data_IF_386082145873
#
_entry.id   IF_386082145873
#
_cell.length_a   1.000
_cell.length_b   1.000
_cell.length_c   1.000
_cell.angle_alpha   90.00
_cell.angle_beta   90.00
_cell.angle_gamma   90.00
#
_symmetry.space_group_name_H-M   'P 1'
#
loop_
_entity.id
_entity.type
_entity.pdbx_description
1 polymer ?
2 polymer ?
3 non-polymer ?
4 water ?
#
# COMPACT_ATOMS: atom_id res chain seq x y z
N UNK A 2 11.48 5.18 -7.51
CA UNK A 2 12.72 5.27 -6.73
C UNK A 2 12.46 6.09 -5.46
N UNK A 3 25.99 16.25 2.64
CA UNK A 3 24.95 15.33 2.16
C UNK A 3 23.54 15.75 2.55
N UNK A 4 22.59 15.56 1.63
CA UNK A 4 21.18 15.84 1.90
C UNK A 4 20.38 14.55 1.85
N UNK A 5 20.07 13.95 3.00
CA UNK A 5 19.42 12.65 3.10
C UNK A 5 17.88 12.71 3.06
N UNK A 6 17.29 11.85 2.23
CA UNK A 6 15.86 11.86 2.01
C UNK A 6 15.14 11.54 3.30
N UNK A 7 15.80 10.73 4.10
CA UNK A 7 15.46 10.02 5.30
C UNK A 7 14.88 10.96 6.33
N UNK A 8 15.35 12.19 6.35
CA UNK A 8 14.83 13.21 7.23
C UNK A 8 13.40 13.68 6.86
N UNK A 9 13.14 13.85 5.57
CA UNK A 9 12.05 14.60 4.98
C UNK A 9 10.76 13.85 5.20
N UNK A 10 9.71 14.60 5.50
CA UNK A 10 8.41 14.01 5.75
C UNK A 10 7.90 13.32 4.49
N UNK A 11 7.31 12.15 4.67
CA UNK A 11 6.66 11.46 3.59
C UNK A 11 5.33 12.17 3.38
N UNK A 12 5.02 12.60 2.15
CA UNK A 12 3.75 13.26 1.89
C UNK A 12 2.51 12.44 2.22
N UNK A 13 1.53 13.11 2.83
CA UNK A 13 0.34 12.44 3.37
C UNK A 13 -0.93 12.69 2.55
N UNK A 14 -0.84 13.48 1.50
CA UNK A 14 -2.01 13.73 0.68
C UNK A 14 -2.19 12.59 -0.31
N UNK A 15 -3.42 12.44 -0.84
CA UNK A 15 -3.67 11.36 -1.83
C UNK A 15 -2.91 11.60 -3.12
N UNK A 16 -2.45 10.52 -3.73
CA UNK A 16 -1.69 10.57 -4.98
C UNK A 16 -2.34 9.65 -5.99
N UNK A 17 -2.19 9.99 -7.26
CA UNK A 17 -2.63 9.11 -8.37
C UNK A 17 -1.41 8.35 -8.87
N UNK A 18 -1.53 7.04 -8.96
CA UNK A 18 -0.48 6.18 -9.49
C UNK A 18 -1.06 5.40 -10.66
N UNK A 19 -0.35 5.34 -11.78
CA UNK A 19 -0.82 4.49 -12.89
C UNK A 19 0.20 3.42 -13.13
N UNK A 20 -0.22 2.17 -13.04
CA UNK A 20 0.68 1.04 -13.25
C UNK A 20 0.26 0.34 -14.51
N UNK A 21 1.20 0.10 -15.41
CA UNK A 21 0.92 -0.63 -16.63
C UNK A 21 1.49 -2.02 -16.49
N UNK A 22 0.63 -3.04 -16.32
CA UNK A 22 1.17 -4.36 -16.01
C UNK A 22 0.78 -5.43 -17.00
N UNK A 23 0.12 -5.05 -18.09
CA UNK A 23 -0.30 -6.05 -19.06
C UNK A 23 -1.12 -7.17 -18.40
N UNK A 24 -0.67 -8.41 -18.55
CA UNK A 24 -1.32 -9.59 -17.95
C UNK A 24 -0.43 -10.36 -16.96
N UNK A 25 0.21 -9.60 -16.08
CA UNK A 25 0.97 -10.17 -14.95
C UNK A 25 0.40 -9.58 -13.66
N UNK A 26 0.80 -10.13 -12.53
CA UNK A 26 0.44 -9.56 -11.24
C UNK A 26 0.99 -8.17 -11.00
N UNK A 27 0.37 -7.40 -10.13
CA UNK A 27 0.84 -6.05 -9.86
C UNK A 27 2.12 -6.04 -9.04
N UNK A 28 2.33 -7.09 -8.25
CA UNK A 28 3.54 -7.18 -7.47
C UNK A 28 3.51 -6.47 -6.13
N UNK A 29 2.39 -6.59 -5.44
CA UNK A 29 2.34 -6.13 -4.04
C UNK A 29 1.29 -6.90 -3.28
N UNK A 30 1.40 -6.85 -1.95
CA UNK A 30 0.47 -7.53 -1.05
C UNK A 30 -0.38 -6.46 -0.38
N UNK A 31 -1.65 -6.81 -0.12
CA UNK A 31 -2.55 -5.96 0.63
C UNK A 31 -2.97 -6.68 1.90
N UNK A 32 -3.27 -5.90 2.95
CA UNK A 32 -3.80 -6.43 4.18
C UNK A 32 -5.07 -5.65 4.51
N UNK A 33 -6.02 -6.32 5.14
CA UNK A 33 -7.17 -5.63 5.67
C UNK A 33 -7.95 -6.59 6.54
N UNK A 34 -9.26 -6.39 6.57
CA UNK A 34 -10.16 -7.35 7.23
C UNK A 34 -11.32 -7.70 6.29
N UNK A 35 -12.13 -8.68 6.69
CA UNK A 35 -13.26 -8.93 5.80
C UNK A 35 -14.47 -8.07 6.13
N UNK A 36 -14.29 -7.09 6.98
CA UNK A 36 -15.36 -6.15 7.33
C UNK A 36 -14.89 -4.70 7.15
N UNK A 37 -13.95 -4.47 6.25
CA UNK A 37 -13.63 -3.14 5.73
C UNK A 37 -13.24 -1.89 6.52
N UNK A 38 -12.11 -1.88 7.24
CA UNK A 38 -11.57 -0.65 7.87
C UNK A 38 -10.29 -0.08 7.21
N UNK A 39 -10.16 -0.30 5.92
CA UNK A 39 -8.96 0.05 5.17
C UNK A 39 -8.27 -1.12 4.51
N UNK A 40 -7.74 -0.89 3.31
CA UNK A 40 -6.92 -1.84 2.59
C UNK A 40 -5.57 -1.20 2.47
N UNK A 41 -4.52 -1.84 2.99
CA UNK A 41 -3.18 -1.25 3.00
C UNK A 41 -2.15 -2.12 2.31
N UNK A 42 -1.16 -1.47 1.72
CA UNK A 42 -0.04 -2.18 1.11
C UNK A 42 0.94 -2.62 2.20
N UNK A 43 1.22 -3.90 2.26
CA UNK A 43 2.13 -4.44 3.29
C UNK A 43 3.50 -4.81 2.78
N UNK A 44 3.62 -4.94 1.47
CA UNK A 44 4.82 -5.53 0.85
C UNK A 44 4.81 -5.19 -0.65
N UNK A 45 5.92 -4.72 -1.18
CA UNK A 45 6.08 -4.53 -2.61
C UNK A 45 7.22 -5.39 -3.11
N UNK A 46 6.93 -6.15 -4.15
CA UNK A 46 7.89 -7.06 -4.71
C UNK A 46 8.96 -6.33 -5.51
N UNK A 47 10.22 -6.64 -5.22
CA UNK A 47 11.35 -6.09 -5.96
C UNK A 47 11.25 -6.50 -7.42
N UNK A 48 11.28 -5.53 -8.31
CA UNK A 48 11.25 -5.83 -9.74
C UNK A 48 9.88 -6.02 -10.35
N UNK A 49 8.84 -6.03 -9.52
CA UNK A 49 7.49 -6.16 -10.03
C UNK A 49 6.93 -4.87 -10.62
N UNK A 50 5.77 -4.95 -11.27
CA UNK A 50 5.22 -3.72 -11.87
C UNK A 50 4.98 -2.57 -10.89
N UNK A 51 4.47 -2.82 -9.68
CA UNK A 51 4.28 -1.74 -8.70
C UNK A 51 5.64 -1.12 -8.35
N UNK A 52 6.65 -1.94 -8.15
CA UNK A 52 8.01 -1.40 -7.92
C UNK A 52 8.52 -0.58 -9.09
N UNK A 53 8.39 -1.12 -10.30
CA UNK A 53 8.92 -0.45 -11.49
C UNK A 53 8.27 0.91 -11.66
N UNK A 54 7.07 1.06 -11.12
CA UNK A 54 6.38 2.34 -11.07
C UNK A 54 7.01 3.34 -10.09
N UNK A 55 7.40 2.84 -8.92
CA UNK A 55 8.22 3.57 -7.97
C UNK A 55 7.45 4.58 -7.14
N UNK A 56 6.13 4.47 -7.09
CA UNK A 56 5.33 5.50 -6.45
C UNK A 56 4.35 5.01 -5.37
N UNK A 57 4.40 3.71 -5.07
CA UNK A 57 3.65 3.13 -3.95
C UNK A 57 4.63 2.75 -2.89
N UNK A 58 4.17 2.73 -1.64
CA UNK A 58 5.00 2.36 -0.52
C UNK A 58 4.24 1.47 0.47
N UNK A 59 4.97 0.68 1.22
CA UNK A 59 4.35 -0.01 2.35
C UNK A 59 3.73 1.04 3.28
N UNK A 60 2.51 0.78 3.71
CA UNK A 60 1.80 1.72 4.57
C UNK A 60 0.82 2.62 3.83
N UNK A 61 0.83 2.57 2.51
CA UNK A 61 -0.20 3.24 1.70
C UNK A 61 -1.52 2.57 1.92
N UNK A 62 -2.57 3.36 2.09
CA UNK A 62 -3.94 2.88 1.95
C UNK A 62 -4.36 3.01 0.49
N UNK A 63 -4.98 1.97 -0.05
CA UNK A 63 -5.51 2.02 -1.40
C UNK A 63 -6.92 2.62 -1.31
N UNK A 64 -7.12 3.82 -1.83
CA UNK A 64 -8.41 4.48 -1.71
C UNK A 64 -9.32 4.05 -2.82
N UNK A 65 -8.76 3.83 -4.00
CA UNK A 65 -9.56 3.38 -5.15
C UNK A 65 -8.72 2.74 -6.24
N UNK A 66 -9.38 1.94 -7.08
CA UNK A 66 -8.74 1.32 -8.24
C UNK A 66 -9.67 1.51 -9.42
N UNK A 67 -9.17 2.16 -10.47
CA UNK A 67 -9.97 2.51 -11.65
C UNK A 67 -11.32 3.10 -11.27
N UNK A 68 -11.32 4.01 -10.31
CA UNK A 68 -12.53 4.72 -9.89
C UNK A 68 -13.42 3.99 -8.91
N UNK A 69 -13.07 2.75 -8.61
CA UNK A 69 -13.82 1.94 -7.66
C UNK A 69 -13.30 2.22 -6.26
N UNK A 70 -14.15 2.82 -5.44
CA UNK A 70 -13.82 3.19 -4.06
C UNK A 70 -13.53 1.93 -3.22
N UNK A 71 -12.34 1.85 -2.63
CA UNK A 71 -11.97 0.69 -1.81
C UNK A 71 -11.76 1.07 -0.36
N UNK A 72 -12.12 2.29 0.03
CA UNK A 72 -11.90 2.72 1.40
C UNK A 72 -12.59 1.82 2.40
N UNK A 73 -13.73 1.23 2.03
CA UNK A 73 -14.48 0.38 2.95
C UNK A 73 -14.62 -1.06 2.42
N UNK A 74 -13.64 -1.46 1.63
CA UNK A 74 -13.64 -2.78 1.02
C UNK A 74 -13.24 -3.88 2.00
N UNK A 75 -13.75 -5.08 1.76
CA UNK A 75 -13.18 -6.25 2.37
C UNK A 75 -11.90 -6.61 1.61
N UNK A 76 -10.98 -7.25 2.29
CA UNK A 76 -9.70 -7.62 1.71
C UNK A 76 -9.87 -8.51 0.48
N UNK A 77 -10.75 -9.51 0.58
CA UNK A 77 -10.90 -10.44 -0.53
C UNK A 77 -11.50 -9.76 -1.74
N UNK A 78 -12.49 -8.90 -1.52
CA UNK A 78 -13.13 -8.21 -2.62
C UNK A 78 -12.18 -7.15 -3.22
N UNK A 79 -11.34 -6.55 -2.40
CA UNK A 79 -10.34 -5.63 -2.92
C UNK A 79 -9.35 -6.37 -3.83
N UNK A 80 -8.94 -7.56 -3.41
CA UNK A 80 -8.02 -8.36 -4.19
C UNK A 80 -8.66 -8.66 -5.54
N UNK A 81 -9.94 -9.01 -5.51
CA UNK A 81 -10.65 -9.31 -6.74
C UNK A 81 -10.61 -8.13 -7.67
N UNK A 82 -10.89 -6.96 -7.12
CA UNK A 82 -10.94 -5.71 -7.89
C UNK A 82 -9.61 -5.41 -8.53
N UNK A 83 -8.55 -5.58 -7.75
CA UNK A 83 -7.21 -5.33 -8.26
C UNK A 83 -6.81 -6.33 -9.33
N UNK A 84 -7.10 -7.60 -9.08
CA UNK A 84 -6.69 -8.64 -10.02
C UNK A 84 -7.42 -8.50 -11.35
N UNK A 85 -8.63 -7.94 -11.32
CA UNK A 85 -9.47 -7.81 -12.51
C UNK A 85 -9.50 -6.38 -13.10
N UNK A 86 -8.52 -5.57 -12.74
CA UNK A 86 -8.52 -4.16 -13.07
C UNK A 86 -8.06 -3.85 -14.49
N UNK A 87 -7.57 -4.85 -15.21
CA UNK A 87 -7.13 -4.64 -16.57
C UNK A 87 -5.64 -4.36 -16.61
N UNK A 88 -5.15 -4.05 -17.80
CA UNK A 88 -3.71 -3.97 -18.03
C UNK A 88 -3.17 -2.66 -17.48
N UNK A 89 -4.01 -1.64 -17.50
CA UNK A 89 -3.63 -0.34 -16.99
C UNK A 89 -4.41 -0.08 -15.71
N UNK A 90 -3.70 0.08 -14.59
CA UNK A 90 -4.34 0.14 -13.29
C UNK A 90 -4.12 1.53 -12.66
N UNK A 91 -5.19 2.27 -12.41
CA UNK A 91 -5.10 3.61 -11.85
C UNK A 91 -5.50 3.53 -10.38
N UNK A 92 -4.51 3.70 -9.52
CA UNK A 92 -4.70 3.65 -8.07
C UNK A 92 -4.65 5.05 -7.49
N UNK A 93 -5.58 5.39 -6.62
CA UNK A 93 -5.42 6.53 -5.71
C UNK A 93 -4.97 5.96 -4.37
N UNK A 94 -3.84 6.43 -3.87
CA UNK A 94 -3.24 5.92 -2.63
C UNK A 94 -2.96 7.07 -1.69
N UNK A 95 -2.93 6.77 -0.39
CA UNK A 95 -2.70 7.79 0.63
C UNK A 95 -1.92 7.14 1.76
N UNK A 96 -0.83 7.77 2.15
CA UNK A 96 0.09 7.16 3.12
C UNK A 96 -0.48 7.25 4.55
N UNK A 97 -0.71 6.09 5.20
CA UNK A 97 -1.37 6.04 6.50
C UNK A 97 -0.59 5.11 7.40
N UNK A 98 0.61 5.51 7.77
CA UNK A 98 1.48 4.57 8.47
C UNK A 98 1.00 4.20 9.87
N UNK A 99 0.35 5.13 10.56
CA UNK A 99 -0.17 4.84 11.90
C UNK A 99 -1.19 3.72 11.84
N UNK A 100 -2.11 3.77 10.88
CA UNK A 100 -3.14 2.76 10.75
C UNK A 100 -2.52 1.45 10.30
N UNK A 101 -1.55 1.54 9.39
CA UNK A 101 -0.90 0.32 8.93
C UNK A 101 -0.16 -0.41 10.07
N UNK A 102 0.49 0.35 10.94
CA UNK A 102 1.40 -0.22 11.94
C UNK A 102 0.69 -1.16 12.91
N UNK A 103 -0.63 -1.05 13.02
CA UNK A 103 -1.35 -1.93 13.95
C UNK A 103 -1.45 -3.35 13.41
N UNK A 104 -1.18 -3.54 12.12
CA UNK A 104 -1.17 -4.89 11.53
C UNK A 104 0.14 -5.64 11.75
N UNK A 105 1.26 -4.93 11.74
CA UNK A 105 2.56 -5.60 11.71
C UNK A 105 3.20 -5.59 13.10
N UNK A 106 3.64 -6.74 13.56
CA UNK A 106 4.22 -6.90 14.90
C UNK A 106 5.45 -6.00 15.13
N UNK A 107 5.49 -5.42 16.34
CA UNK A 107 6.55 -4.58 16.84
C UNK A 107 6.87 -3.41 15.88
N UNK A 108 5.84 -2.88 15.22
CA UNK A 108 6.02 -1.77 14.29
C UNK A 108 5.58 -0.47 14.97
N UNK A 109 6.07 0.64 14.45
CA UNK A 109 5.72 1.95 14.94
C UNK A 109 6.13 2.95 13.88
N UNK A 110 5.72 4.18 14.06
CA UNK A 110 6.01 5.23 13.10
C UNK A 110 6.99 6.20 13.75
N UNK A 111 8.07 6.56 13.06
CA UNK A 111 9.01 7.52 13.66
C UNK A 111 8.68 8.99 13.29
N UNK A 112 9.56 9.92 13.61
CA UNK A 112 9.23 11.34 13.46
C UNK A 112 9.08 11.81 12.01
N UNK A 113 9.70 11.09 11.07
CA UNK A 113 9.60 11.46 9.66
C UNK A 113 8.38 10.84 9.03
N UNK A 114 7.67 10.04 9.82
CA UNK A 114 6.55 9.31 9.30
C UNK A 114 6.92 7.95 8.74
N UNK A 115 8.16 7.50 8.97
CA UNK A 115 8.55 6.19 8.46
C UNK A 115 8.15 5.04 9.40
N UNK A 116 7.72 3.95 8.82
CA UNK A 116 7.41 2.74 9.57
C UNK A 116 8.70 2.02 9.95
N UNK A 117 8.89 1.78 11.24
CA UNK A 117 10.05 1.04 11.70
C UNK A 117 9.60 -0.18 12.49
N UNK A 118 10.33 -1.26 12.32
CA UNK A 118 10.04 -2.47 13.05
C UNK A 118 11.23 -2.79 13.93
N UNK A 119 10.95 -3.08 15.19
CA UNK A 119 11.96 -3.37 16.15
C UNK A 119 12.18 -4.87 16.25
N UNK B 2 -7.10 -12.39 13.50
CA UNK B 2 -7.79 -11.21 14.04
C UNK B 2 -8.81 -10.66 13.05
N UNK B 3 -9.34 -11.53 12.24
CA UNK B 3 -10.16 -11.15 11.12
C UNK B 3 -9.32 -10.53 10.02
N UNK B 4 -8.02 -10.64 10.17
CA UNK B 4 -7.07 -10.08 9.26
C UNK B 4 -6.98 -10.99 8.05
N UNK B 5 -6.75 -10.41 6.90
CA UNK B 5 -6.50 -11.19 5.69
C UNK B 5 -5.41 -10.51 4.88
N UNK B 6 -4.56 -11.29 4.23
CA UNK B 6 -3.53 -10.72 3.33
C UNK B 6 -3.50 -11.48 2.00
N UNK B 7 -3.43 -10.70 0.91
CA UNK B 7 -3.49 -11.22 -0.47
C UNK B 7 -2.38 -10.62 -1.32
N UNK B 8 -1.83 -11.44 -2.21
CA UNK B 8 -0.91 -10.98 -3.24
C UNK B 8 -1.72 -10.59 -4.46
N UNK B 9 -1.42 -9.45 -5.05
CA UNK B 9 -2.09 -9.03 -6.25
C UNK B 9 -1.05 -8.68 -7.33
X LIG C 1 7.83 2.35 4.20
X LIG C 1 6.76 3.12 3.74
X LIG C 1 8.65 3.34 5.02
X LIG C 1 7.76 3.82 5.98
X LIG C 1 9.86 2.67 5.66
X LIG C 1 9.49 1.40 6.14
X LIG C 1 8.41 1.94 3.38
X LIG C 1 7.48 1.53 4.83
X LIG C 1 6.20 2.57 3.14
X LIG C 1 8.98 4.14 4.37
X LIG C 1 7.45 3.08 6.54
X LIG C 1 10.66 2.58 4.93
X LIG C 1 10.22 3.29 6.49
X LIG C 1 9.47 1.41 7.12
X LIG D 1 4.54 7.83 17.06
X LIG D 1 3.72 7.71 15.93
X LIG D 1 4.83 9.29 17.37
X LIG D 1 3.70 10.07 17.10
X LIG D 1 6.05 9.77 16.58
X LIG D 1 6.38 11.08 16.98
X LIG D 1 4.05 7.36 17.91
X LIG D 1 5.49 7.30 16.88
X LIG D 1 3.60 6.77 15.70
X LIG D 1 5.07 9.36 18.44
X LIG D 1 3.88 11.01 17.33
X LIG D 1 5.82 9.75 15.52
X LIG D 1 6.89 9.11 16.77
X LIG D 1 7.22 11.36 16.54
#
# INVERSE_FOLDING_TARGET
GSPEFLGEEDIPREPRRIVIHRGSTGLGFNIVGTEDGEGIFISFILAGGPADLSGELRKGDQILSVNGVDLRNASAEQAAIALKNAGQTVTIIAQYKPEEYSRFEANSRVDSSGRIVTD
TKNYKQFSV
GOL C1 O1 C2 O2 C3 O3 H11 H12 HO1 H2 HO2 H31 H32 HO3
GOL C1 O1 C2 O2 C3 O3 H11 H12 HO1 H2 HO2 H31 H32 HO3
#
